data_IF_896958510389
#
_entry.id   IF_896958510389
#
_cell.length_a   1.000
_cell.length_b   1.000
_cell.length_c   1.000
_cell.angle_alpha   90.00
_cell.angle_beta   90.00
_cell.angle_gamma   90.00
#
_symmetry.space_group_name_H-M   'P 1'
#
loop_
_entity.id
_entity.type
_entity.pdbx_description
1 polymer ?
#
# COMPACT_ATOMS: atom_id res chain seq x y z
N UNK A 1 12.86 19.56 6.64
CA UNK A 1 13.17 19.33 5.12
C UNK A 1 13.27 18.62 4.61
N UNK A 2 12.07 18.72 3.26
CA UNK A 2 11.98 17.76 2.21
C UNK A 2 13.09 17.42 1.68
N UNK A 3 13.75 16.10 1.29
CA UNK A 3 14.98 15.77 0.30
C UNK A 3 14.08 15.10 -0.72
N UNK A 4 14.85 15.29 -1.86
CA UNK A 4 14.35 14.18 -2.91
C UNK A 4 15.66 13.94 -3.99
N UNK A 5 15.18 12.83 -4.73
CA UNK A 5 16.15 12.01 -5.12
C UNK A 5 15.36 10.99 -6.34
N UNK A 6 16.12 10.85 -7.38
CA UNK A 6 16.10 9.45 -7.99
C UNK A 6 17.18 8.00 -8.08
N UNK A 7 16.67 7.23 -7.78
CA UNK A 7 17.14 5.67 -7.73
C UNK A 7 17.29 4.77 -9.04
N UNK A 8 18.32 4.82 -9.79
CA UNK A 8 18.24 3.86 -10.99
C UNK A 8 17.58 2.23 -10.34
N UNK A 9 16.91 2.18 -11.47
CA UNK A 9 16.14 0.19 -11.31
C UNK A 9 16.23 0.03 -12.66
N UNK A 10 15.95 -1.16 -13.02
CA UNK A 10 15.77 -1.62 -14.31
C UNK A 10 14.73 -1.11 -14.99
N UNK A 11 15.63 -0.46 -16.05
CA UNK A 11 15.03 0.19 -17.48
C UNK A 11 14.34 1.91 -17.02
N UNK A 12 14.44 2.36 -15.84
CA UNK A 12 13.96 3.44 -15.57
C UNK A 12 14.27 4.10 -13.97
N UNK A 13 14.06 5.19 -13.66
CA UNK A 13 14.06 5.60 -12.25
C UNK A 13 12.89 6.18 -11.73
N UNK A 14 13.30 5.48 -10.34
CA UNK A 14 12.32 5.60 -9.16
C UNK A 14 12.66 6.96 -8.75
N UNK A 15 11.65 7.84 -8.86
CA UNK A 15 12.14 9.24 -7.82
C UNK A 15 10.82 8.90 -6.58
N UNK A 16 11.61 9.86 -5.38
CA UNK A 16 11.66 9.45 -3.89
C UNK A 16 12.09 10.50 -3.40
N UNK A 17 11.10 10.99 -1.95
CA UNK A 17 11.15 11.94 -0.91
C UNK A 17 11.35 10.82 0.34
N UNK A 18 12.27 12.36 0.71
CA UNK A 18 12.34 11.63 2.26
C UNK A 18 12.14 12.90 3.46
N UNK A 19 11.23 12.60 4.68
CA UNK A 19 11.21 14.02 5.27
C UNK A 19 11.59 13.14 6.66
N UNK A 20 12.36 14.57 7.75
CA UNK A 20 12.25 13.70 9.14
C UNK A 20 13.88 12.94 9.14
N UNK A 21 14.03 13.13 10.44
CA UNK A 21 15.29 12.13 10.96
C UNK A 21 14.68 10.73 11.64
N UNK A 22 15.82 9.77 12.40
CA UNK A 22 15.78 8.91 12.82
C UNK A 22 15.72 7.68 11.49
N UNK A 23 15.00 6.51 12.62
CA UNK A 23 14.80 5.19 11.66
C UNK A 23 14.41 5.49 10.60
N UNK A 24 14.66 4.51 9.10
CA UNK A 24 13.97 4.77 7.78
C UNK A 24 12.58 3.88 8.11
N UNK A 25 11.69 4.58 7.68
CA UNK A 25 10.27 4.31 7.81
C UNK A 25 9.83 4.32 6.02
N UNK A 26 9.50 3.46 5.44
CA UNK A 26 8.48 3.23 4.14
C UNK A 26 7.23 3.59 3.85
N UNK A 27 6.99 4.56 3.58
CA UNK A 27 5.27 4.99 3.82
C UNK A 27 4.87 5.06 2.56
N UNK A 28 3.57 3.51 1.99
CA UNK A 28 3.41 3.00 0.92
C UNK A 28 1.55 3.69 1.09
N UNK A 29 1.25 4.61 0.24
CA UNK A 29 -0.37 4.31 -0.28
C UNK A 29 -0.79 2.99 -1.15
N UNK A 30 -2.15 3.31 -1.36
CA UNK A 30 -2.79 2.09 -2.36
C UNK A 30 -2.57 2.64 -3.97
N UNK A 31 -3.36 2.32 -4.63
CA UNK A 31 -3.73 2.41 -5.73
C UNK A 31 -3.12 4.06 -6.10
N UNK A 32 -2.74 4.19 -7.63
CA UNK A 32 -1.96 5.33 -8.10
C UNK A 32 -0.62 5.88 -7.37
N UNK A 33 -0.02 5.10 -6.51
CA UNK A 33 1.62 4.72 -6.45
C UNK A 33 1.98 6.19 -6.14
N UNK A 34 1.70 7.19 -5.98
CA UNK A 34 2.32 8.59 -5.84
C UNK A 34 2.72 8.99 -4.33
N UNK A 35 4.06 9.36 -4.36
CA UNK A 35 4.64 9.97 -2.79
C UNK A 35 4.18 10.89 -2.46
N UNK A 36 3.15 11.90 -3.18
CA UNK A 36 2.78 12.74 -2.33
C UNK A 36 1.24 13.08 -2.01
N UNK A 37 0.90 12.00 -1.88
CA UNK A 37 -0.57 11.20 -1.70
C UNK A 37 -0.83 11.27 -0.05
N UNK A 38 -0.16 11.13 0.87
CA UNK A 38 0.00 11.00 2.43
C UNK A 38 0.26 11.41 3.25
N UNK A 39 0.82 12.91 2.84
CA UNK A 39 1.52 14.22 3.29
C UNK A 39 0.68 14.17 4.61
N UNK A 40 -0.42 14.12 5.62
CA UNK A 40 -0.83 14.29 6.65
C UNK A 40 -0.09 13.35 7.40
N UNK A 41 0.30 11.87 6.66
CA UNK A 41 0.40 11.34 7.68
C UNK A 41 2.07 10.98 8.00
N UNK A 42 2.54 11.40 6.99
CA UNK A 42 4.00 12.14 6.65
C UNK A 42 4.36 12.67 7.62
N UNK A 43 3.63 13.82 7.67
CA UNK A 43 4.05 15.27 8.53
C UNK A 43 4.18 14.82 9.94
N UNK A 44 3.40 13.73 10.18
CA UNK A 44 3.12 13.34 11.88
C UNK A 44 4.01 12.25 12.22
N UNK A 45 4.46 11.33 11.24
CA UNK A 45 5.56 10.40 11.84
C UNK A 45 7.23 11.14 11.29
N UNK A 46 7.36 11.93 10.97
CA UNK A 46 8.73 12.39 10.49
C UNK A 46 9.26 13.37 12.03
N UNK A 47 8.97 13.29 12.43
CA UNK A 47 9.10 13.94 14.11
C UNK A 47 10.11 12.93 14.72
N UNK A 48 9.91 11.64 14.18
CA UNK A 48 10.78 10.15 14.80
C UNK A 48 11.00 9.32 14.29
N UNK A 49 10.95 9.22 13.12
CA UNK A 49 11.63 8.81 11.09
C UNK A 49 12.41 9.30 10.09
N UNK A 50 13.05 8.78 9.85
CA UNK A 50 13.01 9.16 8.26
C UNK A 50 12.11 8.52 7.54
N UNK A 51 10.79 9.01 7.02
CA UNK A 51 9.70 8.61 6.55
C UNK A 51 10.45 9.08 4.77
N UNK A 52 10.28 7.81 4.16
CA UNK A 52 10.35 7.61 2.59
C UNK A 52 9.22 7.44 2.15
N UNK A 53 9.07 8.27 0.84
CA UNK A 53 7.85 8.12 0.03
C UNK A 53 7.85 7.82 -1.07
N UNK A 54 7.69 7.17 -2.28
CA UNK A 54 8.04 7.15 -3.50
C UNK A 54 6.96 6.98 -4.35
N UNK A 55 7.19 7.78 -6.17
CA UNK A 55 7.03 7.15 -6.77
C UNK A 55 6.99 5.52 -7.63
N UNK A 56 6.12 5.15 -7.64
CA UNK A 56 5.87 3.62 -8.02
C UNK A 56 6.48 3.73 -9.53
N UNK A 57 7.28 2.64 -9.94
CA UNK A 57 7.43 2.37 -11.36
C UNK A 57 5.80 2.71 -12.38
N UNK A 58 5.60 4.01 -13.28
CA UNK A 58 4.79 4.49 -14.06
C UNK A 58 3.87 5.12 -13.84
N UNK A 59 4.18 5.56 -12.08
CA UNK A 59 3.47 6.63 -11.74
C UNK A 59 4.31 8.28 -11.61
N UNK A 60 3.61 9.05 -12.08
CA UNK A 60 4.19 10.77 -11.62
C UNK A 60 5.56 10.83 -12.31
N UNK A 61 6.45 10.78 -11.41
CA UNK A 61 7.93 11.30 -11.26
C UNK A 61 8.81 10.08 -12.12
N UNK A 62 7.88 8.49 -12.05
CA UNK A 62 8.47 7.21 -12.26
C UNK A 62 8.75 6.74 -13.38
N UNK A 63 8.82 7.04 -14.61
CA UNK A 63 8.56 6.22 -15.98
C UNK A 63 8.25 5.03 -15.63
N UNK A 64 7.82 4.19 -16.41
CA UNK A 64 7.20 3.08 -16.51
C UNK A 64 8.23 2.23 -17.19
N UNK A 65 9.69 3.01 -17.96
CA UNK A 65 10.63 2.17 -18.44
C UNK A 65 10.23 2.08 -20.12
N UNK A 66 11.20 1.66 -20.81
CA UNK A 66 11.13 0.98 -22.16
C UNK A 66 12.28 0.15 -22.88
N UNK A 67 11.60 -0.98 -22.83
CA UNK A 67 10.55 -1.49 -22.64
C UNK A 67 9.89 -1.48 -21.16
N UNK A 68 8.65 -1.41 -21.57
CA UNK A 68 8.05 -1.51 -20.00
C UNK A 68 7.71 -3.22 -19.97
N UNK A 69 8.50 -3.07 -18.64
CA UNK A 69 8.58 -4.79 -18.09
C UNK A 69 6.80 -4.78 -17.31
N UNK A 70 6.82 -6.53 -17.44
CA UNK A 70 5.60 -6.93 -16.44
C UNK A 70 5.16 -5.96 -15.18
N UNK A 71 4.21 -5.20 -15.38
CA UNK A 71 4.04 -4.72 -13.86
C UNK A 71 3.05 -5.15 -12.80
N UNK A 72 3.69 -6.18 -12.15
CA UNK A 72 3.67 -7.27 -10.92
C UNK A 72 3.96 -6.53 -9.78
N UNK A 73 2.98 -7.36 -8.64
CA UNK A 73 3.32 -7.12 -7.55
C UNK A 73 5.16 -7.63 -6.98
N UNK A 74 5.67 -8.40 -7.65
CA UNK A 74 6.90 -8.77 -7.86
C UNK A 74 8.03 -7.83 -8.38
N UNK A 75 7.55 -7.50 -9.27
CA UNK A 75 8.04 -6.07 -10.06
C UNK A 75 8.32 -4.82 -9.23
N UNK A 76 7.26 -4.60 -8.72
CA UNK A 76 7.28 -3.60 -7.38
C UNK A 76 8.12 -2.99 -6.15
N UNK A 77 7.98 -5.06 -5.75
CA UNK A 77 8.76 -5.59 -4.74
C UNK A 77 10.24 -5.50 -4.95
N UNK A 78 10.71 -5.80 -6.20
CA UNK A 78 12.40 -5.68 -6.78
C UNK A 78 12.71 -4.14 -6.81
N UNK A 79 11.76 -3.49 -7.77
CA UNK A 79 11.87 -2.04 -7.34
C UNK A 79 12.29 -1.71 -6.12
N UNK A 80 11.53 -1.51 -5.18
CA UNK A 80 11.59 -1.24 -3.93
C UNK A 80 12.82 -1.82 -3.26
N UNK A 81 13.15 -3.23 -3.40
CA UNK A 81 14.80 -3.46 -2.88
C UNK A 81 15.60 -3.11 -3.36
N UNK A 82 15.42 -2.48 -4.40
CA UNK A 82 16.61 -1.55 -5.04
C UNK A 82 16.75 -0.28 -4.90
N UNK A 83 15.43 0.58 -4.61
CA UNK A 83 15.14 1.58 -3.77
C UNK A 83 15.85 1.59 -2.36
N UNK A 84 15.60 0.26 -1.49
CA UNK A 84 15.64 0.34 0.02
C UNK A 84 17.65 -0.05 0.28
N UNK A 85 18.59 -0.65 -0.84
CA UNK A 85 20.04 -1.32 -1.05
C UNK A 85 20.38 0.12 -1.20
N UNK A 86 19.76 0.91 -2.20
CA UNK A 86 20.72 2.37 -2.47
C UNK A 86 20.66 3.61 -1.41
N UNK A 87 19.70 2.98 -0.20
CA UNK A 87 19.29 4.20 0.85
C UNK A 87 19.76 4.15 1.91
N UNK A 88 20.19 2.66 2.64
CA UNK A 88 20.50 1.84 3.51
C UNK A 88 21.26 0.55 3.52
N UNK A 89 22.32 0.15 4.50
CA UNK A 89 22.63 -1.23 4.68
C UNK A 89 21.59 -2.09 5.92
N UNK A 90 21.21 -1.01 6.74
CA UNK A 90 20.03 -2.00 7.65
C UNK A 90 18.60 -2.01 7.02
N UNK A 91 17.91 -2.97 7.60
CA UNK A 91 16.69 -3.60 7.23
C UNK A 91 15.76 -2.55 8.00
N UNK A 92 14.41 -2.04 6.58
CA UNK A 92 14.01 -0.85 7.10
C UNK A 92 12.38 -1.02 7.83
N UNK A 93 11.87 -0.12 8.10
CA UNK A 93 10.49 -0.36 8.45
C UNK A 93 9.91 -0.18 7.56
N UNK A 94 8.34 -0.74 7.42
CA UNK A 94 7.70 -0.50 6.28
C UNK A 94 5.92 -0.15 7.17
N UNK A 95 5.19 0.64 6.22
CA UNK A 95 4.02 0.83 6.04
C UNK A 95 3.24 0.92 4.70
N UNK A 96 2.55 -0.01 4.77
CA UNK A 96 1.74 -0.04 3.12
C UNK A 96 0.26 -0.27 3.47
N UNK A 97 -0.40 0.61 2.65
CA UNK A 97 -1.99 0.19 3.01
C UNK A 97 -2.36 -0.41 1.21
N UNK A 98 -3.12 -1.14 1.45
CA UNK A 98 -4.36 -1.67 -0.22
C UNK A 98 -3.30 -2.00 -0.88
N UNK A 99 -2.94 -1.69 -1.83
CA UNK A 99 -1.82 -2.27 -2.93
C UNK A 99 -0.22 -1.83 -2.52
N UNK A 100 -0.35 -1.03 -1.25
CA UNK A 100 0.89 -0.47 -0.77
C UNK A 100 1.60 -1.88 -0.24
N UNK A 101 0.68 -1.84 0.74
CA UNK A 101 1.00 -3.32 1.77
C UNK A 101 1.14 -4.32 1.07
N UNK A 102 -0.01 -4.71 0.46
CA UNK A 102 0.26 -5.79 -0.92
C UNK A 102 1.65 -6.51 -1.42
N UNK A 103 2.47 -4.64 -1.92
CA UNK A 103 4.01 -4.83 -2.04
C UNK A 103 4.62 -5.17 -1.36
N UNK A 104 4.02 -4.33 0.10
CA UNK A 104 5.05 -4.67 1.24
C UNK A 104 5.07 -6.26 1.40
N UNK A 105 3.90 -6.76 1.27
CA UNK A 105 4.38 -8.59 1.60
C UNK A 105 5.23 -9.31 0.85
N UNK A 106 5.07 -8.50 -0.64
CA UNK A 106 5.96 -9.68 -1.87
C UNK A 106 7.35 -9.19 -1.26
N UNK A 107 7.74 -8.05 -1.31
CA UNK A 107 9.10 -7.63 -0.58
C UNK A 107 9.21 -8.37 0.25
N UNK A 108 8.44 -8.27 1.35
CA UNK A 108 8.70 -9.45 3.24
C UNK A 108 9.11 -10.83 2.47
N UNK A 109 8.20 -11.67 1.33
CA UNK A 109 8.32 -13.05 0.83
C UNK A 109 10.07 -13.24 0.28
N UNK A 110 10.27 -12.02 -0.66
CA UNK A 110 11.40 -12.25 -1.65
C UNK A 110 12.53 -11.67 -1.15
N UNK A 111 12.94 -10.65 -0.33
CA UNK A 111 13.99 -9.57 0.20
C UNK A 111 13.38 -9.92 2.23
N UNK A 112 13.64 -10.88 2.58
CA UNK A 112 13.41 -10.61 3.99
C UNK A 112 14.51 -10.08 4.85
N UNK A 113 15.45 -9.93 4.88
CA UNK A 113 16.68 -9.50 4.88
C UNK A 113 16.60 -7.97 4.54
N UNK A 114 15.90 -7.05 4.16
CA UNK A 114 15.62 -5.31 3.70
C UNK A 114 14.46 -5.09 4.78
N UNK A 115 13.92 -5.59 5.10
CA UNK A 115 12.44 -5.86 6.67
C UNK A 115 13.17 -6.21 7.80
N UNK A 116 12.88 -4.96 8.73
CA UNK A 116 12.94 -4.69 9.98
C UNK A 116 11.35 -5.28 10.41
N UNK A 117 10.60 -4.11 10.41
CA UNK A 117 9.15 -4.47 10.32
C UNK A 117 7.90 -4.41 8.97
N UNK A 118 7.20 -4.57 8.82
CA UNK A 118 6.08 -4.49 7.98
C UNK A 118 5.00 -4.71 8.38
N UNK A 119 3.94 -3.22 9.38
CA UNK A 119 2.53 -3.00 9.50
C UNK A 119 2.20 -3.14 7.51
N UNK A 120 1.64 -3.67 7.63
CA UNK A 120 0.55 -4.36 6.34
C UNK A 120 -1.20 -4.22 6.46
N UNK A 121 -1.70 -2.59 6.57
CA UNK A 121 -2.90 -2.41 6.21
C UNK A 121 -3.71 -2.54 5.62
N UNK A 122 -4.32 -3.51 5.40
CA UNK A 122 -5.31 -3.84 4.26
C UNK A 122 -5.07 -4.44 3.43
N UNK A 123 -4.12 -5.07 3.39
CA UNK A 123 -3.61 -5.70 2.01
C UNK A 123 -4.19 -6.58 1.09
N UNK A 124 -4.77 -5.76 -0.12
CA UNK A 124 -5.68 -6.66 -0.89
C UNK A 124 -5.11 -7.74 -1.60
N UNK A 125 -4.63 -8.59 -1.74
CA UNK A 125 -4.12 -9.93 -1.69
C UNK A 125 -5.31 -11.43 -1.41
N UNK A 126 -5.72 -11.08 -2.24
CA UNK A 126 -7.05 -12.05 -2.79
C UNK A 126 -6.83 -13.81 -2.45
N UNK A 127 -5.48 -14.06 -2.47
CA UNK A 127 -5.03 -15.32 -2.66
C UNK A 127 -5.55 -15.63 -1.32
N UNK A 128 -5.85 -15.29 -0.12
CA UNK A 128 -5.91 -15.52 1.18
C UNK A 128 -7.69 -16.03 1.16
N UNK A 129 -8.34 -15.12 0.60
CA UNK A 129 -10.01 -15.44 0.57
C UNK A 129 -10.01 -16.87 0.15
N UNK A 130 -11.44 -17.25 0.43
CA UNK A 130 -11.82 -18.36 0.41
C UNK A 130 -12.67 -18.77 -1.63
N UNK A 131 -12.57 -19.72 -2.21
CA UNK A 131 -13.17 -20.04 -2.76
C UNK A 131 -14.15 -19.08 -4.01
N UNK A 132 -14.62 -19.22 -2.58
CA UNK A 132 -16.52 -17.94 -3.32
C UNK A 132 -16.05 -16.46 -2.97
N UNK A 133 -15.31 -16.55 -2.17
CA UNK A 133 -15.32 -14.83 -1.70
C UNK A 133 -14.06 -14.36 -2.61
N UNK A 134 -12.78 -15.34 -2.97
CA UNK A 134 -12.03 -15.11 -4.48
C UNK A 134 -12.69 -14.34 -5.56
N UNK A 135 -13.43 -15.40 -5.83
CA UNK A 135 -14.71 -15.40 -7.28
C UNK A 135 -15.36 -13.78 -7.13
N UNK A 136 -16.51 -13.82 -5.78
CA UNK A 136 -17.00 -12.40 -5.85
C UNK A 136 -16.27 -10.95 -5.53
N UNK A 137 -14.44 -11.13 -5.13
CA UNK A 137 -14.13 -9.86 -4.83
C UNK A 137 -13.91 -9.97 -6.66
N UNK A 138 -13.35 -10.99 -7.32
CA UNK A 138 -12.33 -10.68 -8.42
C UNK A 138 -13.67 -10.14 -9.57
N UNK A 139 -14.94 -10.90 -9.89
CA UNK A 139 -15.94 -9.94 -9.91
C UNK A 139 -16.37 -8.41 -9.65
N UNK A 140 -16.24 -8.38 -8.59
CA UNK A 140 -16.48 -6.69 -7.91
C UNK A 140 -15.30 -5.93 -8.67
N UNK A 141 -14.01 -6.30 -8.41
CA UNK A 141 -13.01 -5.36 -9.65
C UNK A 141 -13.11 -5.84 -10.56
N UNK A 142 -13.62 -6.52 -11.13
CA UNK A 142 -13.76 -6.55 -12.66
C UNK A 142 -14.31 -5.72 -13.08
N UNK A 143 -15.65 -5.70 -12.53
CA UNK A 143 -16.87 -4.17 -12.35
C UNK A 143 -16.63 -3.36 -12.35
N UNK A 144 -15.69 -2.90 -11.85
CA UNK A 144 -14.97 -1.40 -11.11
C UNK A 144 -14.12 -1.08 -12.07
N UNK A 145 -13.18 -2.57 -13.32
CA UNK A 145 -12.08 -1.90 -13.81
C UNK A 145 -13.52 -1.02 -15.45
N UNK A 146 -14.28 -2.15 -15.30
CA UNK A 146 -15.35 -2.27 -16.99
C UNK A 146 -15.94 -0.91 -16.34
N UNK A 147 -16.54 -0.25 -15.46
CA UNK A 147 -17.03 1.32 -15.14
C UNK A 147 -16.36 1.91 -15.84
N UNK A 148 -14.98 2.08 -15.20
CA UNK A 148 -13.85 2.84 -15.60
C UNK A 148 -13.63 2.84 -16.84
N UNK A 149 -13.66 1.96 -17.82
CA UNK A 149 -12.97 1.93 -18.98
C UNK A 149 -14.68 2.43 -19.52
N UNK A 150 -15.59 2.06 -19.25
CA UNK A 150 -16.90 2.48 -20.12
C UNK A 150 -17.49 4.18 -19.81
N UNK A 151 -17.56 4.45 -18.63
CA UNK A 151 -17.44 5.35 -18.39
C UNK A 151 -16.63 6.75 -17.54
N UNK A 152 -15.51 5.99 -17.23
CA UNK A 152 -14.63 7.11 -17.16
C UNK A 152 -14.27 7.31 -15.47
N UNK A 153 -12.93 7.86 -15.01
CA UNK A 153 -12.76 7.96 -13.47
C UNK A 153 -14.11 8.53 -12.45
N UNK A 154 -14.99 9.34 -13.01
CA UNK A 154 -15.68 9.34 -11.48
C UNK A 154 -16.56 8.13 -11.11
N UNK A 155 -17.63 7.82 -12.37
CA UNK A 155 -18.29 6.53 -11.99
C UNK A 155 -17.33 5.26 -11.36
N UNK A 156 -16.21 5.16 -12.45
CA UNK A 156 -15.28 3.87 -12.02
C UNK A 156 -14.77 4.14 -10.57
N UNK A 157 -14.54 5.46 -10.21
CA UNK A 157 -13.97 5.60 -9.01
C UNK A 157 -15.28 5.73 -7.74
N UNK A 158 -16.46 5.10 -8.14
CA UNK A 158 -17.54 5.16 -7.05
C UNK A 158 -17.76 3.47 -6.77
N UNK A 159 -17.60 2.94 -7.94
CA UNK A 159 -17.54 1.37 -8.62
C UNK A 159 -16.24 0.97 -7.43
N UNK A 160 -15.29 1.60 -7.15
CA UNK A 160 -13.99 1.12 -6.55
C UNK A 160 -14.21 1.66 -5.00
N UNK A 161 -14.86 3.03 -4.81
CA UNK A 161 -15.64 3.04 -3.41
C UNK A 161 -16.40 1.95 -2.69
N UNK A 162 -17.21 1.51 -3.33
CA UNK A 162 -17.95 0.40 -3.22
C UNK A 162 -17.51 -1.17 -2.96
N UNK A 163 -16.20 -1.65 -3.58
CA UNK A 163 -15.74 -2.37 -3.34
C UNK A 163 -14.32 -2.05 -2.22
N UNK A 164 -14.27 -1.92 -1.92
CA UNK A 164 -13.43 -0.75 -0.14
C UNK A 164 -14.43 -0.14 0.82
N UNK A 165 -15.62 -0.60 0.08
CA UNK A 165 -16.57 -0.18 1.48
C UNK A 165 -16.58 1.58 1.98
N UNK A 166 -15.86 2.11 0.94
CA UNK A 166 -16.01 3.89 1.21
C UNK A 166 -17.09 4.50 1.05
N UNK A 167 -17.63 5.21 1.57
CA UNK A 167 -18.77 6.05 1.55
C UNK A 167 -18.09 7.67 1.80
N UNK A 168 -17.46 7.90 0.24
CA UNK A 168 -17.26 9.38 0.34
C UNK A 168 -18.11 10.34 0.53
N UNK A 169 -19.32 10.24 0.24
CA UNK A 169 -20.57 11.17 0.93
C UNK A 169 -20.25 11.14 2.52
N UNK A 170 -20.16 10.21 3.45
CA UNK A 170 -20.30 10.43 4.86
C UNK A 170 -18.93 9.87 5.49
N UNK A 171 -17.82 10.39 4.65
CA UNK A 171 -16.54 10.10 6.00
C UNK A 171 -16.33 11.25 6.83
N UNK A 172 -16.31 10.72 7.69
CA UNK A 172 -15.62 11.28 9.34
C UNK A 172 -14.07 11.19 9.05
N UNK A 173 -13.73 12.73 9.00
CA UNK A 173 -12.98 13.34 9.41
C UNK A 173 -12.04 13.98 10.63
N UNK A 174 -11.05 13.84 11.54
CA UNK A 174 -10.74 14.20 12.61
C UNK A 174 -10.50 15.45 12.22
N UNK A 175 -10.30 16.23 13.37
CA UNK A 175 -10.49 18.03 13.02
C UNK A 175 -8.75 18.92 12.88
N UNK A 176 -9.33 19.40 11.34
CA UNK A 176 -8.16 19.51 10.69
C UNK A 176 -8.20 18.51 9.09
N UNK A 177 -8.27 17.02 9.26
CA UNK A 177 -7.99 16.52 8.26
C UNK A 177 -9.11 16.62 7.40
N UNK A 178 -8.80 16.36 6.14
CA UNK A 178 -9.36 16.63 4.52
C UNK A 178 -9.08 16.19 3.49
N UNK A 179 -9.78 15.47 2.24
CA UNK A 179 -9.01 15.01 1.23
C UNK A 179 -8.79 16.14 0.07
N UNK A 180 -7.73 15.56 0.13
CA UNK A 180 -7.24 16.93 -1.21
C UNK A 180 -7.95 15.86 -2.44
N UNK A 181 -8.50 16.98 -3.26
CA UNK A 181 -8.71 16.71 -4.70
C UNK A 181 -7.46 15.95 -5.42
N UNK A 182 -7.84 15.18 -6.26
CA UNK A 182 -6.62 14.62 -7.36
C UNK A 182 -6.28 15.57 -8.32
N UNK A 183 -4.97 15.42 -8.31
CA UNK A 183 -4.75 16.45 -9.43
C UNK A 183 -4.44 15.71 -11.03
N UNK A 184 -4.59 16.37 -11.87
CA UNK A 184 -4.81 15.46 -12.88
C UNK A 184 -3.96 14.18 -13.43
N UNK A 185 -2.50 14.31 -12.94
CA UNK A 185 -1.29 14.10 -12.97
C UNK A 185 -1.87 12.47 -11.94
N UNK A 186 -2.76 12.88 -10.56
CA UNK A 186 -2.44 11.99 -9.60
C UNK A 186 -4.10 10.62 -10.38
N UNK A 187 -4.70 11.68 -10.94
CA UNK A 187 -5.89 10.83 -12.37
C UNK A 187 -4.97 10.06 -13.25
N UNK A 188 -4.35 10.22 -13.54
CA UNK A 188 -3.99 9.69 -14.72
C UNK A 188 -3.27 9.07 -13.66
N UNK A 189 -2.48 8.70 -12.83
CA UNK A 189 -2.03 7.24 -12.19
C UNK A 189 -2.60 6.25 -11.97
N UNK A 190 -4.41 6.77 -11.80
CA UNK A 190 -5.12 5.70 -11.25
C UNK A 190 -5.45 4.98 -12.60
N UNK A 191 -5.80 5.78 -13.24
CA UNK A 191 -6.38 5.36 -14.98
C UNK A 191 -4.50 4.18 -15.66
N UNK A 192 -3.59 4.50 -15.17
CA UNK A 192 -2.14 3.80 -15.44
C UNK A 192 -2.64 2.18 -14.76
N UNK A 193 -2.38 2.34 -13.68
CA UNK A 193 -2.59 1.46 -12.55
C UNK A 193 -3.96 0.77 -13.05
N UNK A 194 -5.12 1.02 -13.39
CA UNK A 194 -6.29 0.18 -13.74
C UNK A 194 -6.21 -0.48 -14.92
N UNK A 195 -5.51 0.47 -16.10
CA UNK A 195 -5.08 0.06 -17.35
C UNK A 195 -4.06 -1.72 -17.55
N UNK A 196 -2.70 -0.96 -16.42
CA UNK A 196 -1.56 -1.57 -16.59
C UNK A 196 -0.99 -2.54 -15.56
N UNK A 197 -1.81 -2.18 -14.54
CA UNK A 197 -1.26 -3.07 -13.31
C UNK A 197 -2.24 -3.65 -12.55
N UNK A 198 -3.90 -3.52 -12.63
CA UNK A 198 -4.63 -4.34 -12.26
C UNK A 198 -4.48 -6.02 -13.10
N UNK A 199 -4.86 -6.24 -14.45
CA UNK A 199 -5.00 -7.57 -14.50
C UNK A 199 -3.90 -8.15 -13.95
N UNK A 200 -2.39 -8.12 -13.61
CA UNK A 200 -1.42 -8.43 -12.45
C UNK A 200 -1.71 -8.74 -11.12
N UNK A 201 -2.27 -7.65 -10.40
CA UNK A 201 -2.91 -7.79 -8.86
C UNK A 201 -4.21 -8.72 -9.00
N UNK A 202 -4.82 -8.93 -10.33
CA UNK A 202 -5.79 -9.99 -9.88
C UNK A 202 -5.02 -11.51 -10.26
N UNK A 203 -4.06 -11.70 -10.39
CA UNK A 203 -3.75 -13.18 -11.35
C UNK A 203 -2.29 -13.38 -10.67
N UNK A 204 -1.61 -12.24 -9.92
CA UNK A 204 0.06 -12.85 -9.64
C UNK A 204 -0.18 -12.60 -8.03
N UNK A 205 -0.48 -13.73 -7.52
CA UNK A 205 -0.31 -13.45 -6.31
C UNK A 205 0.64 -14.14 -5.26
N UNK A 206 0.73 -13.81 -4.00
CA UNK A 206 1.86 -14.53 -3.41
C UNK A 206 1.30 -16.11 -3.40
N UNK A 207 2.55 -17.14 -3.65
CA UNK A 207 2.42 -18.62 -3.69
C UNK A 207 2.64 -19.41 -2.86
N UNK A 208 2.70 -20.62 -2.31
CA UNK A 208 2.87 -21.45 -1.10
C UNK A 208 4.18 -21.08 -0.77
N UNK A 209 5.33 -20.32 -1.40
CA UNK A 209 6.49 -20.85 -1.24
C UNK A 209 6.62 -19.39 -0.33
N UNK A 210 6.36 -17.82 -0.98
CA UNK A 210 6.18 -17.39 -0.88
C UNK A 210 4.97 -16.47 0.53
N UNK A 211 4.18 -17.65 0.72
CA UNK A 211 3.62 -17.86 2.11
C UNK A 211 4.49 -18.63 2.97
N UNK A 212 5.24 -19.71 2.61
CA UNK A 212 6.26 -20.07 3.39
C UNK A 212 7.01 -19.23 4.40
N UNK A 213 7.33 -18.16 3.61
CA UNK A 213 8.45 -17.27 4.16
C UNK A 213 7.64 -16.04 4.64
N UNK A 214 6.71 -16.04 4.71
CA UNK A 214 5.82 -14.87 5.45
C UNK A 214 5.34 -15.48 6.63
N UNK A 215 5.16 -16.89 6.45
CA UNK A 215 5.30 -17.98 7.84
C UNK A 215 6.42 -17.37 8.94
N UNK A 216 7.33 -17.65 7.98
CA UNK A 216 8.72 -17.86 8.86
C UNK A 216 9.09 -16.59 9.11
N UNK A 217 8.54 -15.89 8.91
CA UNK A 217 9.18 -13.79 9.08
C UNK A 217 7.83 -13.48 9.77
N UNK A 218 7.17 -14.20 10.28
CA UNK A 218 5.75 -13.53 11.19
C UNK A 218 5.94 -13.07 12.37
N UNK A 219 6.90 -12.99 13.29
CA UNK A 219 7.64 -11.84 13.69
C UNK A 219 8.30 -10.80 14.06
N UNK A 220 7.99 -10.08 11.88
CA UNK A 220 8.38 -9.22 11.30
C UNK A 220 7.10 -8.29 10.60
N UNK A 221 6.16 -9.16 10.75
CA UNK A 221 5.04 -8.85 9.92
C UNK A 221 3.40 -8.62 10.62
N UNK A 222 3.25 -7.39 11.02
CA UNK A 222 2.20 -6.75 11.89
C UNK A 222 0.71 -6.64 10.77
N UNK A 223 -0.12 -7.35 11.15
CA UNK A 223 -1.54 -7.46 10.08
C UNK A 223 -2.29 -6.38 11.12
N UNK A 224 -3.09 -5.14 9.86
CA UNK A 224 -3.71 -3.83 10.87
C UNK A 224 -4.84 -3.83 9.74
N UNK A 225 -5.66 -3.65 10.52
CA UNK A 225 -7.53 -3.34 9.71
C UNK A 225 -7.90 -2.30 10.33
N UNK A 226 -8.53 -1.39 9.47
CA UNK A 226 -8.99 -0.15 10.08
C UNK A 226 -10.87 -0.19 10.18
N UNK A 227 -10.75 0.32 11.48
CA UNK A 227 -11.92 0.72 12.18
C UNK A 227 -12.68 1.62 12.01
N UNK A 228 -14.47 1.29 11.46
CA UNK A 228 -14.77 0.39 10.90
C UNK A 228 -14.41 0.17 9.41
N UNK A 229 -14.08 -1.31 8.97
CA UNK A 229 -14.18 -1.42 7.65
C UNK A 229 -14.11 -3.01 7.12
N UNK A 230 -15.10 -3.61 7.97
CA UNK A 230 -15.36 -5.28 8.12
C UNK A 230 -15.95 -5.55 6.73
N UNK A 231 -16.92 -4.28 6.12
CA UNK A 231 -17.59 -4.43 4.27
C UNK A 231 -16.61 -4.70 3.56
N UNK A 232 -14.95 -3.81 3.44
CA UNK A 232 -14.07 -4.18 2.88
C UNK A 232 -13.38 -4.77 2.70
N UNK A 233 -13.46 -5.60 1.19
CA UNK A 233 -12.64 -6.54 0.47
C UNK A 233 -11.22 -7.04 1.15
N UNK A 234 -10.53 -5.86 1.20
CA UNK A 234 -9.24 -5.79 1.72
C UNK A 234 -9.31 -6.04 3.54
N UNK A 235 -10.09 -5.52 4.04
CA UNK A 235 -10.00 -6.20 5.34
C UNK A 235 -10.48 -7.71 5.22
N UNK A 236 -11.19 -8.40 4.91
CA UNK A 236 -11.05 -9.44 4.55
C UNK A 236 -10.02 -10.45 3.93
N UNK A 237 -9.08 -10.13 3.29
CA UNK A 237 -7.79 -10.52 2.97
C UNK A 237 -7.42 -10.05 4.21
N UNK A 238 -7.52 -9.24 5.04
CA UNK A 238 -6.19 -9.35 6.08
C UNK A 238 -6.70 -10.07 7.14
N UNK A 239 -7.98 -10.58 7.18
CA UNK A 239 -8.18 -11.40 8.44
C UNK A 239 -8.32 -12.61 7.96
N UNK A 240 -8.06 -12.90 6.39
CA UNK A 240 -8.38 -14.42 6.09
C UNK A 240 -6.18 -14.41 6.47
N UNK A 241 -5.49 -13.29 5.79
CA UNK A 241 -4.33 -13.67 5.98
C UNK A 241 -3.81 -13.86 7.89
N UNK A 242 -4.52 -13.16 8.53
CA UNK A 242 -4.24 -12.92 10.02
C UNK A 242 -4.37 -14.65 10.12
N UNK A 243 -5.73 -15.14 10.23
CA UNK A 243 -6.21 -17.17 10.70
C UNK A 243 -5.04 -17.66 10.02
N UNK A 244 -4.81 -17.38 8.83
CA UNK A 244 -3.55 -18.61 7.92
C UNK A 244 -2.35 -18.64 8.82
N UNK A 245 -2.13 -17.50 9.38
CA UNK A 245 -0.76 -16.44 10.24
C UNK A 245 -1.11 -17.57 11.70
N UNK A 246 -2.05 -17.57 12.71
CA UNK A 246 -2.07 -17.68 13.83
C UNK A 246 -1.84 -16.27 14.47
N UNK A 247 -2.60 -14.96 13.40
CA UNK A 247 -2.20 -14.06 14.32
C UNK A 247 -3.23 -13.03 14.45
N UNK A 248 -3.19 -12.43 15.56
CA UNK A 248 -4.20 -11.20 15.69
C UNK A 248 -4.35 -9.96 14.99
N UNK A 249 -5.05 -9.37 13.96
CA UNK A 249 -4.79 -7.75 14.07
C UNK A 249 -4.63 -7.05 14.79
N UNK A 250 -4.13 -5.79 14.32
CA UNK A 250 -4.04 -4.28 14.97
C UNK A 250 -5.16 -3.42 14.57
N UNK A 251 -5.69 -2.88 15.14
CA UNK A 251 -6.66 -1.53 14.18
C UNK A 251 -6.13 -0.49 14.43
N UNK A 252 -6.32 0.35 13.31
CA UNK A 252 -5.80 1.79 12.88
C UNK A 252 -7.18 2.12 12.88
N UNK A 253 -7.28 3.95 12.77
CA UNK A 253 -8.78 4.41 12.94
C UNK A 253 -9.21 5.09 11.59
N UNK A 254 -10.16 4.90 11.42
CA UNK A 254 -10.54 5.85 10.28
C UNK A 254 -10.57 4.68 8.97
N UNK A 255 -11.31 3.66 9.07
CA UNK A 255 -11.05 2.66 8.29
C UNK A 255 -10.32 2.37 6.99
N UNK A 256 -10.61 1.75 5.74
CA UNK A 256 -9.53 1.60 5.04
C UNK A 256 -8.45 3.00 4.35
N UNK A 257 -9.56 4.12 4.44
CA UNK A 257 -8.95 5.71 4.02
C UNK A 257 -8.33 6.15 5.33
N UNK A 258 -8.50 5.76 6.67
CA UNK A 258 -8.10 6.36 8.10
C UNK A 258 -6.60 7.34 7.84
N UNK A 259 -5.48 6.74 7.11
CA UNK A 259 -4.66 7.33 7.19
C UNK A 259 -4.50 8.63 6.30
N UNK A 260 -5.46 8.80 5.48
CA UNK A 260 -6.47 10.38 4.78
C UNK A 260 -6.97 10.78 5.65
N UNK A 261 -7.99 10.16 6.57
CA UNK A 261 -9.04 10.56 7.29
C UNK A 261 -8.84 11.12 8.69
N UNK A 262 -8.26 10.15 9.40
CA UNK A 262 -7.45 10.67 10.89
C UNK A 262 -5.59 10.45 11.02
N UNK A 263 -4.82 11.58 9.76
CA UNK A 263 -4.09 11.39 10.20
C UNK A 263 -3.05 11.45 11.11
N UNK A 264 -3.79 11.91 12.65
CA UNK A 264 -2.72 12.11 13.66
C UNK A 264 -3.62 11.10 14.18
N UNK A 265 -4.38 10.82 14.24
CA UNK A 265 -4.74 9.39 15.22
C UNK A 265 -4.28 8.31 14.64
N UNK A 266 -4.43 7.89 13.40
CA UNK A 266 -3.29 7.08 12.91
C UNK A 266 -1.99 7.12 12.99
N UNK A 267 -1.13 8.17 12.51
CA UNK A 267 0.17 8.49 13.17
C UNK A 267 0.43 7.69 15.04
N UNK A 268 -0.57 8.07 15.63
CA UNK A 268 -0.10 8.10 17.01
C UNK A 268 -0.44 6.35 17.49
N UNK A 269 -1.41 5.68 16.65
CA UNK A 269 -1.45 4.49 16.58
C UNK A 269 -0.06 3.04 15.52
N UNK A 270 -0.12 3.71 14.70
CA UNK A 270 1.30 3.67 14.39
C UNK A 270 2.70 3.24 14.71
N UNK A 271 2.74 4.09 15.45
CA UNK A 271 4.00 4.37 16.07
C UNK A 271 3.57 3.50 17.66
N UNK A 272 2.72 3.44 18.02
CA UNK A 272 2.22 2.39 19.17
C UNK A 272 2.78 1.21 18.63
N UNK A 273 2.48 0.95 17.48
CA UNK A 273 2.64 -0.61 16.56
C UNK A 273 3.84 -0.54 16.72
N UNK A 274 4.86 -0.21 16.04
CA UNK A 274 6.07 -0.28 15.40
C UNK A 274 7.00 -0.14 16.55
N UNK A 275 6.36 0.51 17.90
CA UNK A 275 7.27 0.55 19.39
C UNK A 275 7.07 -0.77 19.98
N UNK A 276 6.35 -1.44 20.08
CA UNK A 276 5.76 -2.47 20.40
C UNK A 276 6.74 -3.93 19.70
N UNK A 277 6.82 -3.15 18.39
CA UNK A 277 7.62 -4.23 17.72
C UNK A 277 9.68 -4.10 18.19
N UNK A 278 9.90 -2.83 18.87
CA UNK A 278 10.89 -2.30 19.28
C UNK A 278 11.74 -0.92 18.39
N UNK A 279 10.90 -0.82 17.59
CA UNK A 279 11.48 0.85 16.98
C UNK A 279 10.87 1.54 17.45
#
# INVERSE_FOLDING_TARGET
>A
MVTSAAVPVAGTELYYETRGTGPLLVAMDGAGGDARRIPGLVDRLADHYTVLTYDRRGMSRSAAGDPMPPLTPRTHADDLALLLKSLTDEPALLFGTSLGAHVGLHLLARHPQLVATLVAHEPSEFYFLTGAERELAGQVVRTACDTYRQQGFGPGMVSWAAFNDIDYGNLQFEPGARLSPMTDEQKANIDFFITHEMPAYTEVHLDDAGFDVLRAEAGRLVLATGAPSEGNWSYRCTVALAQRLGKETEELPGGHVGLKTHPRAFAARLRKILRNQGH
#
